data_IF_575188065027
#
_entry.id   IF_575188065027
#
_cell.length_a   1.000
_cell.length_b   1.000
_cell.length_c   1.000
_cell.angle_alpha   90.00
_cell.angle_beta   90.00
_cell.angle_gamma   90.00
#
_symmetry.space_group_name_H-M   'P 1'
#
loop_
_entity.id
_entity.type
_entity.pdbx_description
1 polymer ?
#
# COMPACT_ATOMS: atom_id res chain seq x y z
N UNK A 1 19.61 -16.30 -8.90
CA UNK A 1 18.72 -15.16 -8.32
C UNK A 1 19.15 -13.94 -8.28
N UNK A 2 18.30 -12.46 -8.75
CA UNK A 2 18.48 -11.19 -8.75
C UNK A 2 18.76 -11.23 -7.59
N UNK A 3 19.70 -10.00 -6.80
CA UNK A 3 19.55 -9.24 -5.63
C UNK A 3 18.88 -7.70 -5.44
N UNK A 4 18.21 -7.52 -7.13
CA UNK A 4 17.50 -6.57 -6.65
C UNK A 4 15.84 -7.25 -6.47
N UNK A 5 15.66 -8.42 -6.84
CA UNK A 5 14.27 -9.00 -6.67
C UNK A 5 14.14 -9.43 -5.01
N UNK A 6 15.26 -9.61 -4.97
CA UNK A 6 15.59 -9.67 -3.00
C UNK A 6 15.14 -8.96 -2.02
N UNK A 7 15.91 -7.37 -2.59
CA UNK A 7 15.43 -6.31 -1.90
C UNK A 7 14.27 -5.74 -2.10
N UNK A 8 13.92 -5.60 -3.07
CA UNK A 8 12.26 -5.56 -3.84
C UNK A 8 11.14 -6.46 -2.82
N UNK A 9 10.91 -7.64 -2.76
CA UNK A 9 10.88 -8.72 -2.05
C UNK A 9 10.81 -7.92 -0.59
N UNK A 10 11.64 -7.68 -0.06
CA UNK A 10 12.17 -7.15 1.40
C UNK A 10 11.17 -5.69 1.68
N UNK A 11 11.19 -4.93 0.64
CA UNK A 11 10.72 -3.09 0.91
C UNK A 11 8.81 -3.59 0.69
N UNK A 12 8.59 -4.47 -0.10
CA UNK A 12 7.43 -4.46 -0.42
C UNK A 12 6.80 -5.18 1.07
N UNK A 13 7.26 -6.07 1.58
CA UNK A 13 6.87 -7.28 2.90
C UNK A 13 6.95 -6.12 4.01
N UNK A 14 8.07 -4.88 4.21
CA UNK A 14 8.27 -4.15 5.32
C UNK A 14 6.88 -3.61 4.89
N UNK A 15 6.70 -2.57 3.68
CA UNK A 15 5.20 -1.70 3.15
C UNK A 15 4.05 -2.39 3.68
N UNK A 16 4.10 -3.89 3.94
CA UNK A 16 2.61 -4.61 4.27
C UNK A 16 2.90 -5.11 6.11
N UNK A 17 4.00 -5.16 6.47
CA UNK A 17 4.34 -5.66 7.64
C UNK A 17 3.98 -3.98 8.51
N UNK A 18 4.17 -2.73 8.19
CA UNK A 18 3.86 -1.31 8.60
C UNK A 18 2.00 -1.15 8.59
N UNK A 19 1.19 -1.40 7.21
CA UNK A 19 -0.03 -1.67 7.27
C UNK A 19 -0.77 -2.42 7.93
N UNK A 20 -0.23 -3.50 8.38
CA UNK A 20 -0.85 -4.92 9.00
C UNK A 20 -1.11 -4.38 10.67
N UNK A 21 -0.05 -3.83 10.68
CA UNK A 21 0.26 -3.01 12.42
C UNK A 21 -1.12 -2.42 13.16
N UNK A 22 -1.83 -1.65 12.18
CA UNK A 22 -3.29 -1.26 12.38
C UNK A 22 -2.31 0.50 12.77
N UNK A 23 -3.87 1.05 13.99
CA UNK A 23 -3.35 2.38 13.53
C UNK A 23 -3.05 2.43 14.99
N UNK A 24 -2.33 2.33 15.95
CA UNK A 24 -1.75 1.97 17.29
C UNK A 24 -0.11 1.94 17.00
N UNK A 25 -0.18 1.21 16.04
CA UNK A 25 2.04 0.98 15.60
C UNK A 25 2.26 1.11 14.23
N UNK A 26 0.96 2.30 13.67
CA UNK A 26 1.51 2.60 12.11
C UNK A 26 2.48 3.70 12.62
N UNK A 27 3.92 3.61 11.94
CA UNK A 27 5.06 4.41 12.07
C UNK A 27 5.10 5.44 10.53
N UNK A 28 4.89 6.55 10.11
CA UNK A 28 4.73 7.60 9.57
C UNK A 28 6.09 7.77 8.81
N UNK A 29 7.32 7.50 9.96
CA UNK A 29 8.51 7.61 9.10
C UNK A 29 8.85 6.75 8.39
N UNK A 30 8.59 5.49 9.56
CA UNK A 30 9.15 3.67 8.83
C UNK A 30 8.79 3.90 7.15
N UNK A 31 7.10 4.10 7.19
CA UNK A 31 6.84 4.31 5.86
C UNK A 31 7.17 5.30 4.36
N UNK A 32 7.44 5.94 5.37
CA UNK A 32 8.08 7.10 4.11
C UNK A 32 9.79 7.07 3.73
N UNK A 33 10.52 6.37 4.82
CA UNK A 33 12.22 5.50 4.47
C UNK A 33 11.53 4.61 3.40
N UNK A 34 10.40 3.77 2.92
CA UNK A 34 10.52 2.60 2.46
C UNK A 34 10.13 3.63 0.80
N UNK A 35 10.00 4.59 0.60
CA UNK A 35 9.27 5.59 -0.11
C UNK A 35 10.18 6.62 -1.02
N UNK A 36 10.17 6.53 -2.50
CA UNK A 36 10.72 7.86 -3.34
C UNK A 36 10.04 8.79 -3.15
N UNK A 37 10.62 10.12 -2.71
CA UNK A 37 10.22 11.93 -1.89
C UNK A 37 9.04 11.92 -3.36
N UNK A 38 9.37 11.60 -4.56
CA UNK A 38 8.44 12.15 -5.41
C UNK A 38 7.28 11.15 -6.18
N UNK A 39 7.29 9.99 -5.19
CA UNK A 39 6.06 8.47 -5.14
C UNK A 39 5.08 9.30 -6.08
N UNK A 40 4.74 8.34 -7.08
CA UNK A 40 3.48 8.46 -8.23
C UNK A 40 2.75 7.69 -7.79
N UNK A 41 1.19 8.35 -7.03
CA UNK A 41 0.33 7.54 -6.37
C UNK A 41 -0.88 7.65 -7.56
N UNK A 42 -1.37 6.23 -7.67
CA UNK A 42 -2.85 6.42 -8.57
C UNK A 42 -3.95 5.38 -7.60
N UNK A 43 -5.26 6.14 -7.72
CA UNK A 43 -6.29 5.20 -7.08
C UNK A 43 -7.37 5.75 -7.18
N UNK A 44 -8.43 4.47 -7.13
CA UNK A 44 -10.02 5.13 -7.46
C UNK A 44 -10.77 6.38 -6.94
N UNK A 45 -10.29 6.59 -5.57
CA UNK A 45 -10.65 8.05 -5.00
C UNK A 45 -9.77 9.15 -4.83
N UNK A 46 -8.49 8.46 -4.61
CA UNK A 46 -7.08 10.05 -4.61
C UNK A 46 -7.04 10.52 -6.31
N UNK A 47 -7.05 9.52 -7.08
CA UNK A 47 -6.79 10.21 -8.46
C UNK A 47 -5.46 9.93 -8.43
N UNK A 48 -4.88 10.81 -9.27
CA UNK A 48 -3.47 10.87 -9.47
C UNK A 48 -2.86 12.18 -8.70
N UNK A 49 -1.73 11.68 -7.65
CA UNK A 49 -1.29 11.91 -7.00
C UNK A 49 0.35 12.06 -7.05
N UNK A 50 1.20 13.17 -6.99
CA UNK A 50 2.90 13.08 -6.99
C UNK A 50 3.45 13.27 -5.38
N UNK A 51 3.98 12.84 -4.49
CA UNK A 51 4.34 12.84 -3.71
C UNK A 51 4.54 11.73 -2.37
N UNK A 52 5.63 11.25 -1.48
CA UNK A 52 5.49 10.36 -0.45
C UNK A 52 4.66 10.85 0.86
N UNK A 53 4.67 12.18 0.83
CA UNK A 53 4.35 13.27 2.48
C UNK A 53 2.72 12.37 2.31
N UNK A 54 2.04 13.20 1.30
CA UNK A 54 0.64 13.42 0.93
C UNK A 54 -0.09 11.18 0.54
N UNK A 55 0.79 10.86 0.30
CA UNK A 55 0.62 8.94 0.55
C UNK A 55 0.71 8.67 1.93
N UNK A 56 2.03 8.87 2.73
CA UNK A 56 2.23 8.60 4.31
C UNK A 56 0.81 9.01 4.65
N UNK A 57 -0.22 10.18 4.46
CA UNK A 57 -1.16 10.87 4.99
C UNK A 57 -2.78 9.95 4.68
N UNK A 58 -2.31 9.70 3.42
CA UNK A 58 -4.09 8.89 3.28
C UNK A 58 -3.44 7.57 3.61
N UNK A 59 -2.31 6.35 4.19
CA UNK A 59 -2.50 5.75 4.17
C UNK A 59 -2.91 5.67 6.28
N UNK A 60 -2.13 6.38 6.80
CA UNK A 60 -2.52 6.66 7.88
C UNK A 60 -4.42 6.94 8.51
N UNK A 61 -4.57 7.49 7.50
CA UNK A 61 -6.39 7.41 7.33
C UNK A 61 -6.75 6.02 7.00
N UNK A 62 -6.03 5.24 6.26
CA UNK A 62 -6.54 4.00 5.54
C UNK A 62 -6.59 3.03 6.78
N UNK A 63 -5.27 3.17 7.51
CA UNK A 63 -5.01 2.14 8.47
C UNK A 63 -5.77 2.75 9.69
N UNK A 64 -5.98 3.76 10.33
CA UNK A 64 -7.36 4.04 10.96
C UNK A 64 -8.65 3.68 10.83
N UNK A 65 -9.14 3.42 9.90
CA UNK A 65 -10.71 2.67 9.53
C UNK A 65 -10.63 1.27 9.12
N UNK A 66 -9.45 0.78 8.90
CA UNK A 66 -9.48 -0.96 8.62
C UNK A 66 -8.97 -1.53 10.06
N UNK A 67 -9.49 -2.53 10.26
CA UNK A 67 -9.74 -3.52 11.74
C UNK A 67 -8.34 -4.88 11.12
N UNK A 68 -8.09 -4.48 10.00
CA UNK A 68 -6.89 -6.12 9.93
C UNK A 68 -7.01 -6.12 8.06
N UNK A 69 -5.83 -6.45 7.64
CA UNK A 69 -5.71 -6.70 5.83
C UNK A 69 -5.04 -8.37 6.45
N UNK A 70 -5.71 -9.09 5.23
CA UNK A 70 -5.05 -10.41 4.86
C UNK A 70 -4.62 -10.30 3.61
N UNK A 71 -2.98 -10.72 3.26
CA UNK A 71 -2.71 -10.89 1.89
C UNK A 71 -3.09 -12.33 1.44
N UNK A 72 -3.65 -11.98 0.05
CA UNK A 72 -4.09 -13.16 -0.80
C UNK A 72 -2.64 -13.75 -1.91
N UNK A 73 -2.11 -12.55 -1.97
CA UNK A 73 -1.15 -13.05 -3.26
C UNK A 73 -0.29 -11.96 -3.17
N UNK A 74 1.29 -12.51 -3.56
CA UNK A 74 2.03 -11.16 -3.40
C UNK A 74 3.48 -12.14 -4.25
N UNK A 75 3.59 -11.11 -5.84
CA UNK A 75 4.04 -11.27 -6.68
C UNK A 75 4.86 -10.42 -6.93
N UNK A 76 6.70 -10.80 -7.47
CA UNK A 76 7.50 -9.78 -7.10
C UNK A 76 8.72 -9.94 -8.10
N UNK A 77 9.50 -9.40 -9.24
CA UNK A 77 9.79 -9.92 -10.61
C UNK A 77 10.04 -8.38 -11.21
N UNK A 78 11.32 -8.58 -11.64
CA UNK A 78 11.94 -7.13 -12.13
C UNK A 78 11.22 -5.74 -12.31
N UNK A 79 11.63 -5.52 -10.87
CA UNK A 79 11.58 -4.04 -10.43
C UNK A 79 10.37 -3.89 -10.15
N UNK A 80 8.96 -4.63 -10.21
CA UNK A 80 7.71 -4.55 -9.86
C UNK A 80 6.94 -5.86 -9.27
N UNK A 81 6.27 -5.26 -8.26
CA UNK A 81 5.74 -6.11 -7.56
C UNK A 81 4.05 -6.02 -8.05
N UNK A 82 3.34 -7.26 -7.23
CA UNK A 82 1.81 -6.73 -7.58
C UNK A 82 1.04 -7.68 -6.23
N UNK A 83 0.30 -6.72 -5.51
CA UNK A 83 -0.13 -7.65 -4.34
C UNK A 83 -2.06 -7.88 -4.82
N UNK A 84 -2.64 -8.79 -3.84
CA UNK A 84 -3.98 -9.13 -3.66
C UNK A 84 -4.36 -9.48 -2.27
N UNK A 85 -5.25 -8.60 -1.76
CA UNK A 85 -5.26 -8.31 -0.55
C UNK A 85 -6.81 -7.84 0.42
N UNK A 86 -7.10 -8.45 1.45
CA UNK A 86 -8.47 -7.74 1.79
C UNK A 86 -8.19 -7.57 2.90
N UNK A 87 -9.04 -6.21 3.12
CA UNK A 87 -9.38 -5.46 3.84
C UNK A 87 -10.38 -5.44 4.79
N UNK A 88 -10.02 -5.21 6.11
CA UNK A 88 -11.22 -5.51 6.74
C UNK A 88 -11.80 -4.12 7.35
N UNK A 89 -12.84 -3.66 6.51
CA UNK A 89 -13.63 -2.27 6.94
C UNK A 89 -14.37 -2.25 7.41
N UNK A 90 -15.28 -1.30 8.32
CA UNK A 90 -16.06 -1.54 9.47
C UNK A 90 -17.44 -2.20 9.45
N UNK A 91 -17.75 -1.86 7.86
CA UNK A 91 -18.63 -2.78 7.47
C UNK A 91 -18.60 -4.68 6.81
N UNK A 92 -17.81 -4.57 6.51
CA UNK A 92 -16.76 -5.72 5.89
C UNK A 92 -15.85 -5.40 5.35
N UNK A 93 -15.45 -6.93 4.69
CA UNK A 93 -13.97 -6.80 3.90
C UNK A 93 -14.33 -6.97 2.27
N UNK A 94 -13.33 -6.13 2.11
CA UNK A 94 -13.39 -5.46 0.59
C UNK A 94 -11.88 -6.03 0.14
N UNK A 95 -11.80 -6.01 -1.03
CA UNK A 95 -10.69 -6.74 -1.49
C UNK A 95 -9.80 -5.47 -2.69
N UNK A 96 -8.59 -5.80 -2.15
CA UNK A 96 -7.81 -4.61 -3.29
C UNK A 96 -6.77 -4.95 -4.36
N UNK A 97 -6.48 -4.50 -5.21
CA UNK A 97 -4.93 -5.21 -5.99
C UNK A 97 -4.04 -3.99 -6.05
N UNK A 98 -3.11 -4.43 -5.43
CA UNK A 98 -1.74 -3.26 -5.41
C UNK A 98 -0.78 -3.16 -6.03
N UNK A 99 -0.44 -2.41 -7.32
CA UNK A 99 1.06 -2.89 -7.80
C UNK A 99 1.89 -1.14 -7.72
N UNK A 100 3.36 -2.56 -7.53
CA UNK A 100 4.15 -1.31 -7.11
C UNK A 100 5.67 -1.17 -8.09
N UNK A 101 6.07 -0.24 -8.34
CA UNK A 101 7.81 -0.56 -9.67
C UNK A 101 8.49 0.73 -8.38
N UNK A 102 9.67 -0.10 -8.15
CA UNK A 102 10.71 0.15 -7.25
C UNK A 102 12.19 -0.10 -8.10
N UNK A 103 12.82 1.44 -7.89
CA UNK A 103 14.10 2.25 -8.23
C UNK A 103 14.94 1.73 -7.24
N UNK A 104 16.24 0.90 -6.93
CA UNK A 104 17.11 1.70 -6.04
C UNK A 104 16.25 1.71 -4.69
N UNK A 105 15.64 0.40 -4.40
CA UNK A 105 15.69 0.18 -3.25
C UNK A 105 14.43 0.75 -2.78
N UNK A 106 13.76 2.10 -3.45
CA UNK A 106 12.65 3.00 -2.88
C UNK A 106 11.54 2.72 -3.88
N UNK A 107 10.30 2.41 -3.19
CA UNK A 107 9.10 2.55 -3.62
C UNK A 107 8.94 3.70 -4.89
N UNK A 108 8.87 3.73 -6.17
CA UNK A 108 8.58 4.79 -6.96
C UNK A 108 7.30 5.27 -7.45
N UNK A 109 6.33 4.02 -7.62
CA UNK A 109 5.21 3.96 -7.85
C UNK A 109 3.95 3.00 -7.34
N UNK A 110 3.24 3.54 -6.83
CA UNK A 110 1.95 2.74 -6.76
C UNK A 110 0.50 2.93 -7.27
N UNK A 111 -0.10 1.79 -7.86
CA UNK A 111 -0.94 1.80 -8.08
C UNK A 111 -2.19 0.64 -7.36
N UNK A 112 -3.36 1.93 -7.33
CA UNK A 112 -4.11 0.99 -5.81
C UNK A 112 -5.43 0.94 -6.82
N UNK A 113 -6.04 -0.60 -6.91
CA UNK A 113 -7.21 -1.03 -7.28
C UNK A 113 -8.20 -1.12 -6.66
N UNK A 114 -9.20 -0.71 -6.37
CA UNK A 114 -10.72 -1.35 -5.57
C UNK A 114 -11.90 -0.35 -6.11
N UNK A 115 -13.34 -1.32 -5.57
CA UNK A 115 -14.56 -0.15 -5.72
C UNK A 115 -14.74 0.95 -4.99
N UNK A 116 -14.72 1.52 -5.31
CA UNK A 116 -15.31 3.03 -4.41
C UNK A 116 -16.09 2.81 -4.39
N UNK A 117 -17.06 2.60 -4.49
CA UNK A 117 -18.58 2.78 -4.38
C UNK A 117 -18.58 2.08 -2.88
N UNK A 118 -18.36 0.78 -2.98
CA UNK A 118 -18.01 -0.26 -2.07
C UNK A 118 -16.89 -0.12 -0.84
N UNK A 119 -16.26 0.83 -1.16
CA UNK A 119 -15.10 1.19 -0.10
C UNK A 119 -16.04 2.29 0.83
N UNK A 120 -16.65 3.21 0.34
CA UNK A 120 -17.60 4.14 1.15
C UNK A 120 -18.51 3.54 1.89
N UNK A 121 -19.49 2.35 0.77
CA UNK A 121 -20.51 1.76 1.62
C UNK A 121 -20.20 1.37 3.22
N UNK A 122 -18.67 0.46 2.83
CA UNK A 122 -18.23 -0.87 4.36
C UNK A 122 -17.87 0.83 5.10
N UNK A 123 -17.76 1.71 5.10
CA UNK A 123 -17.21 2.82 6.41
C UNK A 123 -16.01 3.32 5.89
N UNK A 124 -15.44 2.98 4.46
CA UNK A 124 -13.64 3.57 4.20
C UNK A 124 -14.19 5.51 4.29
N UNK A 125 -12.77 5.69 4.60
CA UNK A 125 -13.00 7.31 4.55
C UNK A 125 -11.54 7.63 3.63
#
# INVERSE_FOLDING_TARGET
MSDVDGVLAKTVDDYYQILQGGAHEFDPVRLGALLAPDLVFEGPIAGHRIGADPFVQGVAGFVGTTRGLVMCQLVVGAGQAAALYDAELPGGPLRFAEFFELREGLITTIRLVFDPDKYIKLGGR
#
